data_IF_236906389840
#
_entry.id   IF_236906389840
#
_cell.length_a   1.000
_cell.length_b   1.000
_cell.length_c   1.000
_cell.angle_alpha   90.00
_cell.angle_beta   90.00
_cell.angle_gamma   90.00
#
_symmetry.space_group_name_H-M   'P 1'
#
loop_
_entity.id
_entity.type
_entity.pdbx_description
1 polymer ?
#
# COMPACT_ATOMS: atom_id res chain seq x y z
N UNK A 1 -17.99 19.68 -71.17
CA UNK A 1 -18.12 20.33 -69.60
C UNK A 1 -18.37 19.01 -68.65
N UNK A 2 -17.59 18.57 -67.82
CA UNK A 2 -17.84 17.08 -67.10
C UNK A 2 -17.06 17.83 -65.79
N UNK A 3 -18.67 17.56 -64.93
CA UNK A 3 -18.77 17.85 -63.35
C UNK A 3 -18.20 16.18 -62.62
N UNK A 4 -16.87 17.21 -62.39
CA UNK A 4 -15.86 15.97 -60.91
C UNK A 4 -17.19 15.54 -60.12
N UNK A 5 -17.63 14.88 -59.61
CA UNK A 5 -18.37 14.89 -57.91
C UNK A 5 -17.42 14.34 -57.10
N UNK A 6 -16.58 14.99 -56.38
CA UNK A 6 -15.62 14.59 -54.93
C UNK A 6 -16.58 13.63 -54.09
N UNK A 7 -16.46 12.78 -53.81
CA UNK A 7 -16.73 12.09 -52.66
C UNK A 7 -16.12 12.43 -51.60
N UNK A 8 -16.73 12.73 -50.46
CA UNK A 8 -15.97 13.02 -49.12
C UNK A 8 -15.81 11.43 -48.85
N UNK A 9 -14.49 11.08 -47.71
CA UNK A 9 -14.33 9.59 -47.07
C UNK A 9 -15.00 10.31 -45.99
N UNK A 10 -15.69 8.97 -45.49
CA UNK A 10 -16.53 9.14 -44.11
C UNK A 10 -15.34 8.76 -43.19
N UNK A 11 -15.18 9.71 -42.18
CA UNK A 11 -14.46 9.46 -41.21
C UNK A 11 -15.31 8.79 -39.80
N UNK A 12 -15.04 7.60 -40.00
CA UNK A 12 -15.59 6.34 -39.11
C UNK A 12 -14.71 7.26 -37.80
N UNK A 13 -15.44 7.66 -36.94
CA UNK A 13 -15.64 7.83 -35.24
C UNK A 13 -15.29 6.27 -34.80
N UNK A 14 -14.00 5.86 -34.67
CA UNK A 14 -13.91 5.00 -33.68
C UNK A 14 -13.60 5.72 -32.63
N UNK A 15 -14.89 5.27 -32.09
CA UNK A 15 -15.04 5.59 -30.56
C UNK A 15 -14.05 4.40 -30.16
N UNK A 16 -12.93 5.14 -29.45
CA UNK A 16 -11.85 4.16 -28.53
C UNK A 16 -12.97 4.39 -27.19
N UNK A 17 -13.47 3.52 -26.73
CA UNK A 17 -13.52 3.07 -25.70
C UNK A 17 -12.67 3.16 -24.35
N UNK A 18 -12.19 4.04 -24.10
CA UNK A 18 -10.83 4.50 -23.18
C UNK A 18 -10.54 3.31 -22.24
N UNK A 19 -9.94 2.90 -22.10
CA UNK A 19 -9.78 1.58 -20.90
C UNK A 19 -9.72 2.45 -19.44
N UNK A 20 -10.41 1.82 -18.62
CA UNK A 20 -10.43 2.78 -17.14
C UNK A 20 -8.97 3.03 -16.81
N UNK A 21 -8.72 4.33 -16.44
CA UNK A 21 -7.50 4.86 -16.23
C UNK A 21 -6.60 3.65 -15.01
N UNK A 22 -5.63 3.11 -15.67
CA UNK A 22 -4.90 2.49 -14.38
C UNK A 22 -4.01 3.09 -13.51
N UNK A 23 -4.84 3.09 -12.26
CA UNK A 23 -3.89 3.85 -10.96
C UNK A 23 -2.57 3.28 -10.86
N UNK A 24 -2.28 1.51 -10.61
CA UNK A 24 -1.01 1.05 -10.18
C UNK A 24 -0.41 0.01 -11.69
N UNK A 25 -0.19 0.04 -11.70
CA UNK A 25 0.73 -0.73 -12.73
C UNK A 25 2.15 -1.15 -13.00
N UNK A 26 2.09 -2.82 -12.49
CA UNK A 26 3.32 -3.73 -12.02
C UNK A 26 3.82 -4.70 -13.45
N UNK A 27 5.02 -4.45 -13.84
CA UNK A 27 5.08 -5.25 -15.53
C UNK A 27 6.66 -6.16 -15.15
N UNK A 28 6.09 -7.26 -14.94
CA UNK A 28 7.07 -8.10 -15.09
C UNK A 28 8.32 -7.83 -13.70
N UNK A 29 7.99 -7.58 -12.57
CA UNK A 29 8.65 -6.76 -11.28
C UNK A 29 9.25 -8.16 -10.61
N UNK A 30 10.22 -7.72 -10.33
CA UNK A 30 10.85 -8.84 -9.40
C UNK A 30 11.49 -8.12 -8.11
N UNK A 31 11.53 -8.39 -7.24
CA UNK A 31 12.34 -8.24 -6.02
C UNK A 31 13.40 -9.19 -5.29
N UNK A 32 14.93 -8.79 -5.28
CA UNK A 32 15.78 -9.76 -5.15
C UNK A 32 16.20 -8.45 -3.59
N UNK A 33 16.51 -9.84 -2.33
CA UNK A 33 17.30 -9.28 -1.00
C UNK A 33 18.19 -9.81 -0.75
N UNK A 34 19.51 -9.28 -0.80
CA UNK A 34 20.89 -9.63 -0.95
C UNK A 34 21.28 -9.37 0.88
N UNK A 35 21.25 -10.60 1.27
CA UNK A 35 21.51 -11.07 2.90
C UNK A 35 22.84 -11.13 3.02
N UNK A 36 23.76 -10.53 3.59
CA UNK A 36 24.88 -11.14 4.59
C UNK A 36 24.73 -12.55 4.67
N UNK A 37 25.46 -13.81 4.51
CA UNK A 37 25.27 -14.82 5.04
C UNK A 37 25.79 -15.01 6.13
N UNK A 38 27.50 -14.37 6.73
CA UNK A 38 27.82 -13.99 7.71
C UNK A 38 27.85 -13.17 8.76
N UNK A 39 26.80 -13.76 9.81
CA UNK A 39 26.82 -12.52 10.86
C UNK A 39 28.28 -11.90 11.32
N UNK A 40 27.99 -10.46 11.56
CA UNK A 40 29.57 -9.56 11.56
C UNK A 40 29.45 -8.84 12.54
N UNK A 41 29.93 -9.23 13.81
CA UNK A 41 30.00 -9.09 15.58
C UNK A 41 30.45 -7.40 15.14
N UNK A 42 31.07 -6.97 14.31
CA UNK A 42 32.22 -5.70 14.70
C UNK A 42 32.43 -5.35 12.87
N UNK A 43 31.91 -3.87 12.84
CA UNK A 43 32.37 -3.38 11.69
C UNK A 43 33.41 -3.68 10.96
N UNK A 44 34.78 -3.76 11.72
CA UNK A 44 35.87 -4.18 11.75
C UNK A 44 36.01 -5.13 10.89
N UNK A 45 35.68 -6.37 11.03
CA UNK A 45 35.53 -7.70 10.32
C UNK A 45 34.71 -7.62 9.41
N UNK A 46 33.85 -6.95 9.43
CA UNK A 46 33.02 -6.54 7.99
C UNK A 46 33.97 -6.18 6.96
N UNK A 47 34.27 -4.87 7.23
CA UNK A 47 35.34 -3.77 6.86
C UNK A 47 36.61 -4.83 5.48
N UNK A 48 37.22 -5.80 6.51
CA UNK A 48 38.41 -6.47 6.03
C UNK A 48 38.15 -8.16 5.34
N UNK A 49 37.17 -8.54 5.84
CA UNK A 49 36.34 -9.31 4.77
C UNK A 49 35.81 -9.26 3.62
N UNK A 50 34.90 -7.43 3.52
CA UNK A 50 35.23 -7.34 2.22
C UNK A 50 35.95 -6.71 1.29
N UNK A 51 37.13 -6.03 1.71
CA UNK A 51 38.31 -6.07 1.33
C UNK A 51 39.01 -7.10 0.64
N UNK A 52 38.58 -8.61 1.51
CA UNK A 52 39.18 -9.67 0.86
C UNK A 52 38.05 -10.15 -0.13
N UNK A 53 36.92 -9.90 -0.41
CA UNK A 53 36.27 -10.54 -1.53
C UNK A 53 35.62 -11.72 -1.03
N UNK A 54 35.65 -11.48 0.67
CA UNK A 54 35.27 -12.98 1.18
C UNK A 54 33.40 -12.76 1.93
N UNK A 55 33.14 -11.63 1.66
CA UNK A 55 31.43 -11.68 1.68
C UNK A 55 30.59 -11.85 1.00
N UNK A 56 30.48 -13.24 1.45
CA UNK A 56 29.41 -14.19 0.49
C UNK A 56 28.07 -13.61 0.60
N UNK A 57 27.01 -13.15 -0.21
CA UNK A 57 25.61 -12.84 -0.20
C UNK A 57 24.36 -13.93 -0.31
N UNK A 58 23.55 -14.32 0.50
CA UNK A 58 22.51 -15.17 -0.25
C UNK A 58 21.41 -14.34 -0.86
N UNK A 59 21.17 -14.57 -1.81
CA UNK A 59 19.98 -13.80 -2.48
C UNK A 59 18.75 -14.51 -2.22
N UNK A 60 17.96 -13.48 -2.07
CA UNK A 60 16.23 -14.53 -1.81
C UNK A 60 15.12 -13.26 -2.71
N UNK A 61 14.78 -14.33 -3.35
CA UNK A 61 13.75 -13.46 -4.28
C UNK A 61 12.62 -13.34 -3.86
N UNK A 62 12.32 -12.58 -3.46
CA UNK A 62 10.68 -11.82 -2.67
C UNK A 62 9.76 -12.05 -3.45
N UNK A 63 9.91 -11.51 -5.01
CA UNK A 63 8.82 -10.76 -5.83
C UNK A 63 9.60 -11.61 -7.46
N UNK A 64 8.61 -12.52 -7.94
CA UNK A 64 9.49 -13.10 -8.79
C UNK A 64 8.04 -13.33 -10.24
N UNK A 65 8.90 -11.69 -11.61
CA UNK A 65 8.07 -11.61 -12.84
C UNK A 65 6.59 -11.22 -12.50
N UNK A 66 6.52 -10.53 -11.20
CA UNK A 66 4.76 -10.23 -11.02
C UNK A 66 4.49 -8.92 -11.85
N UNK A 67 3.18 -9.02 -12.69
CA UNK A 67 2.39 -8.56 -13.40
C UNK A 67 1.34 -8.35 -13.11
N UNK A 68 0.88 -6.96 -12.69
CA UNK A 68 -0.70 -6.88 -12.26
C UNK A 68 -1.52 -5.30 -12.33
N UNK A 69 -1.98 -5.00 -12.68
CA UNK A 69 -3.00 -3.76 -12.70
C UNK A 69 -3.92 -3.77 -12.20
N UNK A 70 -4.16 -2.29 -11.15
CA UNK A 70 -5.31 -1.94 -10.65
C UNK A 70 -6.01 -0.39 -11.62
N UNK A 71 -7.46 -0.21 -11.72
CA UNK A 71 -8.19 0.96 -12.15
C UNK A 71 -8.28 2.03 -11.13
N UNK A 72 -8.24 2.71 -11.47
CA UNK A 72 -8.99 3.91 -10.73
C UNK A 72 -10.27 3.65 -10.47
N UNK A 73 -10.28 3.72 -8.65
CA UNK A 73 -11.79 3.87 -8.29
C UNK A 73 -11.89 2.69 -7.52
N UNK A 74 -10.68 1.66 -8.01
CA UNK A 74 -11.13 0.05 -7.31
C UNK A 74 -10.24 -0.46 -6.64
N UNK A 75 -10.82 -1.01 -5.49
CA UNK A 75 -10.65 -1.62 -4.17
C UNK A 75 -10.04 -3.21 -4.70
N UNK A 76 -8.68 -2.96 -4.46
CA UNK A 76 -8.02 -3.99 -5.15
C UNK A 76 -7.39 -5.12 -3.78
N UNK A 77 -7.92 -6.61 -3.62
CA UNK A 77 -6.93 -7.44 -2.71
C UNK A 77 -5.94 -7.73 -3.06
N UNK A 78 -5.06 -7.92 -2.05
CA UNK A 78 -3.87 -9.03 -2.33
C UNK A 78 -3.57 -10.10 -1.08
N UNK A 79 -4.82 -11.79 -1.40
CA UNK A 79 -4.08 -12.33 -0.62
C UNK A 79 -2.61 -13.29 -0.75
N UNK A 80 -2.67 -14.09 -0.03
CA UNK A 80 -1.57 -15.24 0.45
C UNK A 80 -0.93 -15.86 1.61
N UNK A 81 -0.49 -16.64 2.19
CA UNK A 81 0.64 -16.73 3.26
C UNK A 81 1.40 -15.71 3.96
N UNK A 82 1.93 -16.31 5.13
CA UNK A 82 3.21 -15.27 5.60
C UNK A 82 4.76 -15.55 5.23
N UNK A 83 5.23 -14.67 4.33
CA UNK A 83 6.05 -14.42 3.76
C UNK A 83 6.02 -14.87 2.14
N UNK A 84 4.72 -14.72 1.45
CA UNK A 84 4.17 -14.75 0.09
C UNK A 84 4.83 -13.44 -0.98
N UNK A 85 5.20 -12.42 -0.27
CA UNK A 85 5.57 -10.85 -0.61
C UNK A 85 4.63 -10.29 -0.62
N UNK A 86 3.25 -10.24 0.39
CA UNK A 86 2.75 -9.15 0.29
C UNK A 86 3.50 -7.61 0.71
N UNK A 87 4.20 -8.09 2.01
CA UNK A 87 4.65 -6.95 1.97
C UNK A 87 5.38 -5.66 1.03
N UNK A 88 6.22 -7.07 0.96
CA UNK A 88 6.80 -6.54 -0.54
C UNK A 88 6.66 -5.61 -1.38
N UNK A 89 5.24 -6.15 -1.87
CA UNK A 89 4.84 -5.68 -3.15
C UNK A 89 3.85 -4.77 -2.62
N UNK A 90 3.57 -4.39 -1.20
CA UNK A 90 3.10 -3.31 -0.58
C UNK A 90 3.87 -1.75 -0.71
N UNK A 91 5.34 -2.45 -0.07
CA UNK A 91 6.69 -1.01 -0.27
C UNK A 91 6.49 -0.92 -1.55
N UNK A 92 6.51 -1.44 -2.66
CA UNK A 92 6.65 -1.12 -4.65
C UNK A 92 5.81 -0.44 -4.52
N UNK A 93 4.53 -0.42 -4.27
CA UNK A 93 2.82 0.36 -4.50
C UNK A 93 3.56 1.39 -3.56
N UNK A 94 3.78 1.08 -2.77
CA UNK A 94 3.92 2.96 -1.80
C UNK A 94 5.10 3.40 -1.84
N UNK A 95 5.86 3.05 -3.23
CA UNK A 95 7.44 4.13 -3.16
C UNK A 95 8.01 4.00 -2.59
N UNK A 96 7.93 3.22 -1.67
CA UNK A 96 9.25 2.78 -0.56
C UNK A 96 10.47 2.36 -1.07
N UNK A 97 10.39 1.11 -2.13
CA UNK A 97 11.11 0.55 -2.63
C UNK A 97 11.20 0.73 -3.78
N UNK A 98 12.26 0.12 -4.47
CA UNK A 98 12.50 0.18 -6.09
C UNK A 98 12.72 -1.60 -6.25
N UNK A 99 12.13 -2.06 -7.69
CA UNK A 99 12.19 -3.12 -7.56
C UNK A 99 13.68 -3.54 -8.28
N UNK A 100 14.41 -4.70 -8.33
CA UNK A 100 15.36 -5.54 -8.94
C UNK A 100 15.50 -5.55 -10.45
N UNK A 101 13.74 -5.79 -10.92
CA UNK A 101 13.93 -5.89 -12.54
C UNK A 101 12.30 -5.73 -12.51
N UNK A 102 12.02 -5.34 -14.14
CA UNK A 102 10.42 -5.05 -14.58
C UNK A 102 10.25 -3.21 -14.30
N UNK A 103 9.09 -3.46 -14.04
CA UNK A 103 8.44 -1.43 -13.96
C UNK A 103 7.42 -1.69 -13.02
N UNK A 104 7.25 -0.43 -12.03
CA UNK A 104 6.47 0.04 -11.26
C UNK A 104 5.89 1.39 -11.52
N UNK A 105 4.38 1.10 -11.74
CA UNK A 105 3.89 2.47 -11.99
C UNK A 105 2.81 3.28 -11.32
N UNK A 106 2.94 3.92 -10.51
CA UNK A 106 1.39 4.67 -9.65
C UNK A 106 1.00 5.51 -9.97
N UNK A 107 0.17 6.22 -9.73
CA UNK A 107 -0.09 7.58 -10.06
C UNK A 107 -0.48 8.21 -9.14
N UNK A 108 -0.80 9.62 -9.93
CA UNK A 108 -1.20 10.34 -7.84
C UNK A 108 -0.27 10.59 -6.61
N UNK A 109 -1.27 10.82 -5.74
CA UNK A 109 -0.81 10.44 -3.91
C UNK A 109 -1.44 9.82 -3.41
N UNK A 110 -0.35 8.94 -2.98
CA UNK A 110 -0.09 7.91 -2.05
C UNK A 110 -0.24 7.66 -0.43
N UNK A 111 -1.41 7.32 -0.24
CA UNK A 111 -1.09 7.40 1.37
C UNK A 111 -1.16 5.83 1.80
N UNK A 112 0.31 5.88 2.21
CA UNK A 112 0.36 4.19 2.80
C UNK A 112 0.25 4.63 4.57
N UNK A 113 -0.79 3.11 4.95
CA UNK A 113 -1.38 3.04 6.06
C UNK A 113 -0.43 1.81 7.03
N UNK A 114 1.10 1.80 6.02
CA UNK A 114 1.81 0.48 6.29
C UNK A 114 2.53 0.26 7.83
N UNK A 115 2.69 1.75 8.26
CA UNK A 115 3.77 1.97 9.56
C UNK A 115 3.27 3.14 10.33
N UNK A 116 1.72 2.68 10.62
CA UNK A 116 0.93 4.38 11.41
C UNK A 116 1.63 4.91 12.18
N UNK A 117 1.86 6.43 12.51
CA UNK A 117 2.84 7.11 13.31
C UNK A 117 4.39 6.71 13.17
N UNK A 118 4.70 6.03 11.63
CA UNK A 118 6.27 5.93 11.68
C UNK A 118 6.77 7.50 11.15
N UNK A 119 8.19 7.65 11.44
CA UNK A 119 8.22 9.38 11.59
C UNK A 119 8.06 10.11 12.87
N UNK A 120 7.15 9.66 13.47
CA UNK A 120 6.77 10.54 15.00
C UNK A 120 8.25 10.63 15.75
N UNK A 121 8.16 11.67 16.63
CA UNK A 121 9.08 11.70 17.52
C UNK A 121 8.92 11.83 18.62
N UNK A 122 9.25 11.28 19.86
CA UNK A 122 8.68 10.97 20.96
C UNK A 122 8.90 12.27 22.06
N UNK A 123 9.66 12.85 21.96
CA UNK A 123 9.59 14.47 22.37
C UNK A 123 8.57 15.38 22.07
N UNK A 124 8.85 15.44 20.92
CA UNK A 124 7.58 16.39 20.66
C UNK A 124 6.24 16.56 21.04
N UNK A 125 5.56 17.44 20.89
CA UNK A 125 3.78 17.16 21.02
C UNK A 125 3.37 16.26 20.14
N UNK A 126 1.88 16.10 20.05
CA UNK A 126 1.11 15.23 19.42
C UNK A 126 0.85 16.68 18.05
N UNK A 127 0.70 17.70 18.34
CA UNK A 127 0.80 18.96 17.11
C UNK A 127 1.91 19.04 16.67
N UNK A 128 2.74 19.11 17.03
CA UNK A 128 4.07 18.94 16.49
C UNK A 128 4.18 17.84 15.37
N UNK A 129 3.83 16.38 16.14
CA UNK A 129 4.21 15.18 15.19
C UNK A 129 3.29 15.61 14.00
N UNK A 130 1.57 16.22 14.10
CA UNK A 130 0.50 16.05 13.14
C UNK A 130 1.70 16.88 11.86
N UNK A 131 2.19 17.65 12.20
CA UNK A 131 2.75 18.79 11.24
C UNK A 131 4.45 18.10 10.29
N UNK A 132 4.97 17.23 11.11
CA UNK A 132 6.11 16.55 10.87
C UNK A 132 5.50 15.50 10.01
N UNK A 133 4.37 14.33 10.93
CA UNK A 133 4.20 13.92 9.98
C UNK A 133 3.45 14.36 8.57
N UNK A 134 1.96 14.95 8.51
CA UNK A 134 2.15 15.70 7.49
C UNK A 134 2.88 16.01 6.53
N UNK A 135 4.11 16.56 7.02
CA UNK A 135 4.99 16.78 5.88
C UNK A 135 6.32 15.64 5.64
N UNK A 136 6.10 14.71 6.16
CA UNK A 136 6.74 13.35 5.89
C UNK A 136 6.01 12.54 4.29
N UNK A 137 4.25 12.69 5.10
CA UNK A 137 3.29 12.02 3.86
C UNK A 137 3.14 13.04 2.75
N UNK A 138 4.29 14.16 2.70
CA UNK A 138 4.06 15.52 1.70
C UNK A 138 2.83 16.23 1.12
N UNK A 139 2.41 16.24 2.59
CA UNK A 139 1.50 17.79 2.46
C UNK A 139 2.23 18.96 2.34
N UNK A 140 1.80 19.91 2.01
CA UNK A 140 1.90 21.11 1.83
C UNK A 140 1.79 21.98 3.25
N UNK A 141 2.55 22.99 4.28
CA UNK A 141 2.31 23.12 5.41
C UNK A 141 0.96 24.14 5.53
N UNK A 142 0.50 24.71 4.60
CA UNK A 142 -1.09 25.28 4.33
C UNK A 142 -2.29 24.40 4.67
N UNK A 143 -1.94 23.16 3.61
CA UNK A 143 -3.00 21.98 3.60
C UNK A 143 -3.00 21.45 5.20
N UNK A 144 -1.95 21.19 5.48
CA UNK A 144 -1.91 20.57 7.47
C UNK A 144 -2.41 21.67 8.22
N UNK A 145 -2.51 22.84 8.00
CA UNK A 145 -3.03 23.99 9.05
C UNK A 145 -4.62 23.91 8.76
N UNK A 146 -4.78 23.77 6.91
CA UNK A 146 -6.39 23.62 7.19
C UNK A 146 -6.85 22.73 7.50
N UNK A 147 -5.90 21.19 7.82
CA UNK A 147 -6.75 19.82 7.90
C UNK A 147 -6.17 19.43 9.64
N UNK A 148 -5.28 20.79 10.56
CA UNK A 148 -5.63 20.45 11.67
C UNK A 148 -6.30 19.58 12.67
N UNK A 149 -7.42 20.84 12.70
CA UNK A 149 -8.74 20.22 13.92
C UNK A 149 -9.59 19.61 13.49
N UNK A 150 -9.73 19.15 11.84
CA UNK A 150 -10.24 17.80 11.52
C UNK A 150 -9.46 16.42 12.10
N UNK A 151 -8.25 16.78 12.04
CA UNK A 151 -6.91 15.79 12.32
C UNK A 151 -7.05 15.22 13.59
N UNK A 152 -7.42 16.74 14.38
CA UNK A 152 -7.45 16.29 16.35
C UNK A 152 -8.92 15.80 16.61
N UNK A 153 -9.64 16.14 15.83
CA UNK A 153 -11.27 15.78 16.25
C UNK A 153 -11.38 13.99 16.27
N UNK A 154 -11.20 13.98 14.95
CA UNK A 154 -11.17 12.74 14.45
C UNK A 154 -9.72 11.51 14.94
N UNK A 155 -8.95 11.93 15.93
CA UNK A 155 -8.09 11.51 16.43
C UNK A 155 -8.60 11.27 18.06
N UNK A 156 -9.72 12.05 18.50
CA UNK A 156 -10.20 11.85 19.70
C UNK A 156 -9.30 12.68 21.26
N UNK A 157 -8.10 13.36 20.36
CA UNK A 157 -6.81 13.43 21.29
C UNK A 157 -7.08 14.80 22.13
N UNK A 158 -8.23 16.16 21.68
CA UNK A 158 -8.70 17.40 22.25
C UNK A 158 -7.29 17.47 23.28
N UNK A 159 -7.63 16.58 24.60
CA UNK A 159 -7.09 17.26 25.73
C UNK A 159 -5.14 16.58 25.62
N UNK A 160 -5.16 16.00 24.62
CA UNK A 160 -3.85 15.87 24.82
C UNK A 160 -2.78 15.90 23.66
N UNK A 161 -3.64 16.78 23.13
CA UNK A 161 -2.95 16.88 21.86
C UNK A 161 -0.94 18.31 21.70
N UNK A 162 -1.40 18.58 23.34
CA UNK A 162 -0.42 19.71 23.32
C UNK A 162 0.86 19.08 24.75
N UNK A 163 0.59 17.48 24.75
CA UNK A 163 1.31 16.58 25.53
C UNK A 163 2.36 16.16 24.49
N UNK A 164 3.70 15.93 25.21
CA UNK A 164 4.69 15.06 24.14
C UNK A 164 3.98 13.96 24.21
N UNK A 165 4.63 13.18 23.02
CA UNK A 165 3.94 11.71 22.18
C UNK A 165 4.54 10.08 23.51
N UNK A 166 5.87 10.88 24.45
CA UNK A 166 6.23 9.79 24.78
C UNK A 166 5.29 9.22 25.83
N UNK A 167 4.16 10.37 26.27
CA UNK A 167 3.18 10.13 26.99
C UNK A 167 2.11 9.24 26.58
N UNK A 168 2.42 9.00 25.13
CA UNK A 168 0.71 8.64 24.64
C UNK A 168 1.13 7.12 24.78
N UNK A 169 -0.52 6.16 24.93
CA UNK A 169 -0.60 5.18 24.55
C UNK A 169 -0.16 4.43 23.79
N UNK A 170 0.16 3.40 22.62
CA UNK A 170 0.21 2.89 21.50
C UNK A 170 -1.42 2.73 20.76
N UNK A 171 -2.25 2.74 21.76
CA UNK A 171 -4.10 3.75 20.87
C UNK A 171 -3.54 4.89 20.72
N UNK A 172 -3.49 5.45 21.47
CA UNK A 172 -3.56 7.33 20.96
C UNK A 172 -2.22 7.57 19.97
N UNK A 173 -1.39 7.23 19.98
CA UNK A 173 -0.54 6.88 18.77
C UNK A 173 -0.73 6.43 17.79
N UNK A 174 -1.66 5.30 17.67
CA UNK A 174 -2.36 4.63 16.50
C UNK A 174 -3.29 5.50 15.99
N UNK A 175 -3.92 5.92 16.68
CA UNK A 175 -5.44 7.06 16.62
C UNK A 175 -5.02 8.09 15.92
N UNK A 176 -4.24 9.48 16.41
CA UNK A 176 -3.33 10.10 15.92
C UNK A 176 -2.63 9.95 14.21
N UNK A 177 -1.46 8.67 14.14
CA UNK A 177 -1.20 8.49 13.13
C UNK A 177 -2.27 8.53 12.14
N UNK A 178 -3.10 7.23 12.55
CA UNK A 178 -4.50 7.01 11.00
C UNK A 178 -5.11 8.57 10.88
N UNK A 179 -5.57 9.36 11.88
CA UNK A 179 -5.95 10.20 11.61
C UNK A 179 -5.33 11.24 10.49
N UNK A 180 -3.98 12.04 10.89
CA UNK A 180 -2.83 12.51 9.84
C UNK A 180 -2.90 12.10 8.85
N UNK A 181 -2.84 10.56 8.57
CA UNK A 181 -2.80 9.59 7.30
C UNK A 181 -3.42 9.64 6.56
N UNK A 182 -5.19 9.95 6.95
CA UNK A 182 -6.46 10.05 6.58
C UNK A 182 -7.00 11.34 6.39
N UNK A 183 -6.06 12.24 7.28
CA UNK A 183 -6.87 13.74 6.93
C UNK A 183 -6.96 14.24 5.61
N UNK A 184 -6.20 14.05 4.58
CA UNK A 184 -7.47 14.38 3.55
C UNK A 184 -7.05 13.45 2.15
N UNK A 185 -7.79 13.41 1.30
CA UNK A 185 -8.44 12.05 0.60
C UNK A 185 -7.29 11.90 -0.85
N UNK A 186 -6.75 10.92 -0.63
CA UNK A 186 -5.56 10.17 -1.21
C UNK A 186 -6.00 9.85 -2.73
N UNK A 187 -5.13 9.79 -4.04
CA UNK A 187 -5.83 9.07 -4.74
C UNK A 187 -5.81 7.51 -4.85
N UNK A 188 -4.21 6.74 -4.06
CA UNK A 188 -4.35 5.57 -3.71
C UNK A 188 -4.28 5.66 -2.34
N UNK A 189 -4.70 4.56 -1.64
CA UNK A 189 -4.77 4.65 -0.35
C UNK A 189 -4.66 2.80 -0.71
N UNK A 190 -3.30 2.61 0.61
CA UNK A 190 -2.70 1.44 0.88
C UNK A 190 -2.73 1.20 2.00
N UNK A 191 -3.82 0.00 2.54
CA UNK A 191 -4.32 -0.41 3.79
C UNK A 191 -3.91 -1.64 4.18
N UNK A 192 -3.16 -2.22 5.09
CA UNK A 192 -2.27 -3.25 5.55
C UNK A 192 -2.82 -3.77 7.07
N UNK A 193 -3.33 -4.68 7.00
CA UNK A 193 -4.49 -5.62 8.57
C UNK A 193 -5.00 -4.47 9.48
N UNK A 194 -4.03 -3.28 9.07
CA UNK A 194 -3.89 -1.95 10.34
C UNK A 194 -5.83 -1.56 10.84
N UNK A 195 -6.67 -2.48 10.01
CA UNK A 195 -7.90 -2.07 10.87
C UNK A 195 -8.66 -2.23 12.55
N UNK A 196 -7.41 -2.90 13.17
CA UNK A 196 -7.43 -3.10 14.73
C UNK A 196 -6.84 -2.18 14.75
N UNK A 197 -6.81 -0.93 14.84
CA UNK A 197 -6.02 0.25 15.61
C UNK A 197 -7.21 0.66 16.66
N UNK A 198 -6.61 1.12 17.58
CA UNK A 198 -7.66 1.63 18.96
C UNK A 198 -8.48 0.41 19.81
N UNK A 199 -9.88 1.16 20.17
CA UNK A 199 -10.75 0.19 20.30
C UNK A 199 -12.00 -0.18 19.09
N UNK A 200 -12.70 -0.64 19.49
CA UNK A 200 -13.80 -1.45 18.53
C UNK A 200 -14.86 0.26 17.87
N UNK A 201 -14.52 0.81 18.96
CA UNK A 201 -15.38 2.16 18.27
C UNK A 201 -14.66 3.18 17.32
N UNK A 202 -13.17 3.10 17.98
CA UNK A 202 -12.39 4.04 16.93
C UNK A 202 -12.19 3.10 15.39
N UNK A 203 -12.23 1.84 15.43
CA UNK A 203 -12.25 0.64 13.99
C UNK A 203 -13.37 1.21 13.38
N UNK A 204 -14.09 1.02 13.86
CA UNK A 204 -15.78 1.19 13.17
C UNK A 204 -14.92 2.85 12.59
N UNK A 205 -15.22 3.87 13.27
CA UNK A 205 -14.75 5.06 12.53
C UNK A 205 -13.37 4.51 11.52
N UNK A 206 -12.52 4.32 11.60
CA UNK A 206 -11.57 4.05 10.25
C UNK A 206 -12.11 3.46 9.58
N UNK A 207 -13.10 2.87 9.66
CA UNK A 207 -13.58 1.48 8.28
C UNK A 207 -14.74 2.81 7.69
N UNK A 208 -15.74 3.63 8.55
CA UNK A 208 -16.34 3.88 7.57
C UNK A 208 -15.75 5.34 6.79
N UNK A 209 -14.38 5.94 7.56
CA UNK A 209 -13.55 7.08 6.56
C UNK A 209 -13.25 6.03 5.17
N UNK A 210 -12.74 5.11 5.53
CA UNK A 210 -11.94 3.66 4.38
C UNK A 210 -13.34 4.14 3.29
N UNK A 211 -14.43 3.38 4.02
CA UNK A 211 -15.50 3.49 2.81
C UNK A 211 -16.09 4.85 2.51
N UNK A 212 -16.08 5.93 3.01
CA UNK A 212 -16.18 7.34 2.31
C UNK A 212 -15.50 7.47 1.31
N UNK A 213 -13.80 7.08 1.16
CA UNK A 213 -12.59 7.08 0.26
C UNK A 213 -12.99 6.26 -0.61
N UNK A 214 -13.84 5.29 -0.37
CA UNK A 214 -14.14 4.43 -2.25
C UNK A 214 -14.98 4.82 -2.78
N UNK A 215 -16.21 5.79 -1.79
CA UNK A 215 -17.12 6.27 -2.74
C UNK A 215 -17.18 7.66 -3.10
N UNK A 216 -15.76 8.13 -2.48
CA UNK A 216 -15.54 9.25 -3.46
C UNK A 216 -14.22 8.67 -4.79
N UNK A 217 -14.35 7.39 -4.84
CA UNK A 217 -13.56 7.04 -6.29
C UNK A 217 -11.96 7.15 -5.78
N UNK A 218 -11.24 6.91 -4.45
CA UNK A 218 -10.19 6.51 -3.92
C UNK A 218 -9.96 5.08 -4.33
N UNK A 219 -8.41 4.88 -5.13
CA UNK A 219 -8.44 3.57 -5.69
C UNK A 219 -7.77 2.79 -4.11
N UNK A 220 -8.25 1.62 -3.69
CA UNK A 220 -7.65 0.83 -2.09
C UNK A 220 -6.96 0.28 -3.00
N UNK A 221 -5.52 -0.32 -2.52
CA UNK A 221 -4.95 -1.17 -2.19
C UNK A 221 -5.01 -2.25 -1.23
N UNK A 222 -5.48 -3.28 -0.72
CA UNK A 222 -5.73 -3.94 0.55
C UNK A 222 -5.33 -5.50 0.70
N UNK A 223 -4.31 -5.43 2.06
CA UNK A 223 -4.13 -7.00 2.49
C UNK A 223 -4.91 -6.78 3.68
N UNK A 224 -5.34 -7.93 3.62
CA UNK A 224 -5.68 -8.34 4.73
C UNK A 224 -5.97 -10.12 4.88
N UNK A 225 -6.06 -10.44 6.36
CA UNK A 225 -6.65 -11.93 6.53
C UNK A 225 -7.95 -12.15 6.63
N UNK A 226 -8.73 -11.24 6.68
CA UNK A 226 -9.99 -11.22 6.86
C UNK A 226 -10.47 -11.48 5.41
N UNK A 227 -11.44 -12.84 5.10
CA UNK A 227 -12.36 -13.16 4.09
C UNK A 227 -13.04 -12.59 3.67
N UNK A 228 -14.01 -12.48 4.81
CA UNK A 228 -15.28 -11.28 4.95
C UNK A 228 -15.22 -10.29 4.41
N UNK A 229 -13.85 -9.26 5.39
CA UNK A 229 -13.89 -7.92 4.49
C UNK A 229 -13.03 -8.18 3.54
N UNK A 230 -12.95 -8.81 2.64
CA UNK A 230 -12.22 -8.92 0.76
C UNK A 230 -13.56 -9.31 0.14
N UNK A 231 -14.42 -9.85 0.60
CA UNK A 231 -15.47 -10.39 -0.46
C UNK A 231 -16.39 -9.21 -0.59
N UNK A 232 -16.85 -8.58 0.96
CA UNK A 232 -17.59 -7.40 1.11
C UNK A 232 -16.83 -6.02 0.24
N UNK A 233 -15.30 -5.75 0.30
CA UNK A 233 -14.86 -4.52 0.43
C UNK A 233 -14.31 -4.72 -1.63
N UNK A 234 -13.75 -5.38 -1.88
CA UNK A 234 -13.01 -5.84 -2.69
C UNK A 234 -13.55 -6.03 -4.67
N UNK A 235 -13.14 -5.21 -5.41
CA UNK A 235 -13.79 -5.48 -6.75
C UNK A 235 -13.01 -6.72 -7.11
N UNK A 236 -11.69 -6.89 -6.96
CA UNK A 236 -10.32 -7.90 -7.05
C UNK A 236 -9.34 -8.03 -6.64
N UNK A 237 -8.88 -9.42 -6.38
CA UNK A 237 -7.99 -9.80 -5.81
C UNK A 237 -7.05 -10.28 -6.19
N UNK A 238 -6.42 -10.72 -6.00
CA UNK A 238 -4.55 -11.06 -6.41
C UNK A 238 -4.51 -12.31 -5.41
N UNK A 239 -4.12 -13.17 -5.85
CA UNK A 239 -3.16 -14.00 -4.88
C UNK A 239 -2.15 -14.44 -5.07
N UNK A 240 -1.06 -14.50 -4.31
CA UNK A 240 0.43 -14.45 -4.02
C UNK A 240 0.97 -15.63 -3.16
N UNK A 241 1.87 -16.41 -3.90
CA UNK A 241 2.79 -17.41 -3.47
C UNK A 241 3.87 -17.41 -3.76
N UNK A 242 4.67 -17.46 -2.73
CA UNK A 242 6.05 -17.79 -2.73
C UNK A 242 6.73 -16.77 -3.76
N UNK A 243 6.00 -15.37 -3.38
CA UNK A 243 6.42 -14.34 -4.27
C UNK A 243 6.04 -14.51 -6.16
N UNK A 244 5.35 -15.52 -6.26
CA UNK A 244 4.38 -15.55 -7.89
C UNK A 244 3.15 -14.98 -7.79
N UNK A 245 2.82 -14.25 -8.51
CA UNK A 245 1.12 -14.14 -8.98
C UNK A 245 0.36 -15.26 -9.72
N UNK A 246 -0.38 -16.09 -8.71
CA UNK A 246 -1.02 -17.66 -9.12
C UNK A 246 -2.45 -17.09 -9.64
N UNK A 247 -3.31 -16.13 -9.66
CA UNK A 247 -4.10 -15.22 -10.55
C UNK A 247 -4.54 -13.94 -9.96
N UNK A 248 -5.47 -13.58 -10.55
CA UNK A 248 -6.22 -12.01 -10.12
C UNK A 248 -7.38 -12.63 -10.48
N UNK A 249 -8.62 -12.35 -9.66
CA UNK A 249 -9.88 -12.69 -10.16
C UNK A 249 -10.73 -11.91 -8.95
N UNK A 250 -12.28 -12.49 -8.75
CA UNK A 250 -12.97 -12.13 -8.59
C UNK A 250 -12.91 -12.36 -7.14
N UNK A 251 -13.28 -12.14 -5.62
CA UNK A 251 -13.06 -12.34 -4.19
C UNK A 251 -13.27 -13.64 -3.81
N UNK A 252 -14.69 -14.07 -4.00
CA UNK A 252 -14.98 -15.68 -3.96
C UNK A 252 -14.16 -16.86 -4.54
N UNK A 253 -14.14 -16.20 -5.88
CA UNK A 253 -13.02 -17.49 -6.82
C UNK A 253 -11.52 -17.18 -6.07
N UNK A 254 -11.30 -16.35 -5.95
CA UNK A 254 -9.40 -16.29 -5.28
C UNK A 254 -9.50 -16.93 -4.07
N UNK A 255 -10.43 -16.23 -3.20
CA UNK A 255 -10.32 -17.10 -1.64
C UNK A 255 -10.99 -18.47 -1.49
N UNK A 256 -11.94 -18.80 -2.36
CA UNK A 256 -11.75 -20.48 -2.86
C UNK A 256 -10.34 -20.95 -3.43
N UNK A 257 -9.94 -20.49 -4.20
CA UNK A 257 -8.81 -21.54 -4.59
C UNK A 257 -7.24 -21.97 -3.95
N UNK A 258 -7.40 -19.88 -3.22
CA UNK A 258 -6.35 -20.19 -2.47
C UNK A 258 -6.70 -20.78 -1.22
N UNK A 259 -7.86 -21.27 -0.49
CA UNK A 259 -8.14 -22.31 0.51
C UNK A 259 -7.99 -23.96 0.08
N UNK A 260 -8.36 -23.72 -1.17
CA UNK A 260 -8.11 -25.33 -2.09
C UNK A 260 -6.24 -25.84 -1.97
N UNK A 261 -5.83 -24.83 -2.64
CA UNK A 261 -3.86 -24.95 -2.62
C UNK A 261 -3.63 -24.94 -1.19
N UNK A 262 -4.49 -24.72 -0.23
CA UNK A 262 -3.57 -24.49 1.32
C UNK A 262 -4.03 -25.70 2.00
N UNK A 263 -5.24 -26.45 1.44
CA UNK A 263 -5.32 -27.78 1.86
C UNK A 263 -4.91 -28.87 0.98
N UNK A 264 -4.41 -28.54 -0.50
CA UNK A 264 -3.62 -29.50 -0.91
C UNK A 264 -2.19 -30.10 -0.82
N UNK A 265 -1.59 -29.03 0.63
CA UNK A 265 -0.36 -28.72 0.62
C UNK A 265 0.12 -29.21 2.15
N UNK A 266 0.24 -30.58 1.81
CA UNK A 266 0.40 -31.45 3.65
C UNK A 266 1.31 -30.83 4.40
N UNK A 267 0.91 -30.38 5.26
CA UNK A 267 1.43 -29.53 6.58
C UNK A 267 3.00 -29.86 6.65
N UNK A 268 3.81 -29.00 5.82
CA UNK A 268 5.26 -29.00 5.82
C UNK A 268 5.73 -29.66 7.30
N UNK A 269 6.69 -30.44 7.92
CA UNK A 269 7.42 -30.42 8.88
C UNK A 269 8.45 -29.77 8.94
#
# INVERSE_FOLDING_TARGET
MSLHTVSEPLLSMETSLSSPAEMIRLENVSVCYRVPRDHFTTFKEYAIRLLQGKVKHDSFLALKNVSLSVRKGEVFGLIGHNGAGKSTLLKLVARVMRPSSGRVVVRGWVAPLLEIGAGFHPDLTGRENVFLNGAILGFPQQEIDGLFDSIVEFSELQDFIDAPLRTYSSGMMARLGFAVATGARPDVLIVDEILGVGDEAFQWKCYERIKGFCKEGTTIFMVTHNASLIEMMCHRVAWLDHGRLMGVGGPAEMIQSYREHQHAQPAGK
#
